data_IF_195550016052
#
_entry.id   IF_195550016052
#
_cell.length_a   1.000
_cell.length_b   1.000
_cell.length_c   1.000
_cell.angle_alpha   90.00
_cell.angle_beta   90.00
_cell.angle_gamma   90.00
#
_symmetry.space_group_name_H-M   'P 1'
#
loop_
_entity.id
_entity.type
_entity.pdbx_description
1 polymer ?
#
# COMPACT_ATOMS: atom_id res chain seq x y z
N UNK A 1 -9.02 11.34 16.86
CA UNK A 1 -8.13 11.12 16.70
C UNK A 1 -7.04 12.52 16.12
N UNK A 2 -6.13 12.57 17.21
CA UNK A 2 -5.15 13.39 16.35
C UNK A 2 -3.88 12.81 15.64
N UNK A 3 -4.09 11.99 14.59
CA UNK A 3 -3.24 11.56 13.54
C UNK A 3 -2.45 12.76 12.86
N UNK A 4 -0.80 12.24 13.45
CA UNK A 4 0.00 13.44 13.48
C UNK A 4 0.43 13.67 11.83
N UNK A 5 0.46 14.77 11.20
CA UNK A 5 0.50 14.83 9.96
C UNK A 5 1.59 14.00 9.15
N UNK A 6 2.69 13.89 9.86
CA UNK A 6 3.46 12.92 9.52
C UNK A 6 3.10 11.80 8.98
N UNK A 7 2.38 10.98 9.77
CA UNK A 7 1.78 9.86 9.31
C UNK A 7 0.77 9.96 8.19
N UNK A 8 -0.35 10.73 8.09
CA UNK A 8 -0.93 10.84 6.88
C UNK A 8 -0.21 11.15 5.76
N UNK A 9 0.72 12.03 5.49
CA UNK A 9 1.47 12.05 5.00
C UNK A 9 2.18 10.75 4.41
N UNK A 10 2.77 10.23 5.56
CA UNK A 10 3.55 8.87 5.10
C UNK A 10 2.82 7.71 3.95
N UNK A 11 1.32 7.82 4.62
CA UNK A 11 0.13 6.53 4.04
C UNK A 11 -0.08 7.44 2.58
N UNK A 12 -0.11 8.73 2.36
CA UNK A 12 -0.52 9.73 1.36
C UNK A 12 0.74 9.44 0.27
N UNK A 13 1.95 8.79 0.29
CA UNK A 13 3.12 9.18 0.07
C UNK A 13 3.06 8.12 -1.63
N UNK A 14 3.25 8.54 -2.46
CA UNK A 14 3.79 7.68 -3.54
C UNK A 14 5.25 6.82 -3.97
N UNK A 15 5.98 7.01 -2.28
CA UNK A 15 7.41 6.74 -2.09
C UNK A 15 7.48 5.70 -1.55
N UNK A 16 8.50 5.07 -1.63
CA UNK A 16 8.70 3.74 -0.58
C UNK A 16 9.09 4.66 0.45
N UNK A 17 8.29 3.05 1.48
CA UNK A 17 8.29 4.26 3.02
C UNK A 17 9.49 3.60 3.71
N UNK A 18 9.88 4.36 4.64
CA UNK A 18 11.28 4.42 5.04
C UNK A 18 11.41 2.89 5.81
N UNK A 19 10.15 2.36 6.53
CA UNK A 19 9.94 1.63 7.57
C UNK A 19 8.89 0.61 6.67
N UNK A 20 8.89 -0.47 7.28
CA UNK A 20 8.01 -1.76 7.27
C UNK A 20 6.72 -1.15 7.47
N UNK A 21 5.64 -1.28 6.69
CA UNK A 21 4.14 -1.05 7.24
C UNK A 21 3.84 -2.08 8.27
N UNK A 22 3.45 -1.40 9.40
CA UNK A 22 2.09 -2.26 10.31
C UNK A 22 0.87 -2.85 9.50
N UNK A 23 0.21 -3.84 10.16
CA UNK A 23 -1.01 -4.06 9.14
C UNK A 23 -1.73 -3.11 8.97
N UNK A 24 -2.47 -2.40 9.95
CA UNK A 24 -3.25 -0.87 10.03
C UNK A 24 -2.66 -0.12 9.13
N UNK A 25 -1.74 -0.01 8.57
CA UNK A 25 -1.03 0.64 7.90
C UNK A 25 -1.51 0.28 6.62
N UNK A 26 -0.67 -0.80 6.46
CA UNK A 26 -1.13 -0.97 5.10
C UNK A 26 -2.42 -1.25 4.62
N UNK A 27 -3.42 -1.73 5.63
CA UNK A 27 -4.83 -1.64 4.73
C UNK A 27 -5.19 -0.03 4.51
N UNK A 28 -4.61 1.10 5.47
CA UNK A 28 -4.74 2.00 4.93
C UNK A 28 -4.38 2.84 3.79
N UNK A 29 -2.90 2.28 3.56
CA UNK A 29 -2.65 3.18 2.14
C UNK A 29 -2.96 2.10 1.35
N UNK A 30 -3.36 0.75 1.19
CA UNK A 30 -4.64 0.17 0.21
C UNK A 30 -5.74 0.83 -0.25
N UNK A 31 -6.19 1.23 1.10
CA UNK A 31 -7.51 1.87 0.81
C UNK A 31 -7.50 3.42 0.28
N UNK A 32 -6.19 4.01 0.85
CA UNK A 32 -6.21 5.59 0.05
C UNK A 32 -5.42 5.20 -1.38
N UNK A 33 -4.84 4.50 -1.67
CA UNK A 33 -4.24 4.25 -3.01
C UNK A 33 -5.05 2.98 -3.67
N UNK A 34 -6.73 2.73 -3.57
CA UNK A 34 -7.21 1.78 -4.40
C UNK A 34 -7.09 2.44 -5.84
N UNK A 35 -6.78 3.13 -6.20
CA UNK A 35 -7.03 3.62 -7.78
C UNK A 35 -5.36 3.42 -8.35
N UNK A 36 -4.37 3.31 -7.43
CA UNK A 36 -3.34 3.20 -8.28
C UNK A 36 -2.83 2.07 -8.54
N UNK A 37 -1.69 1.50 -9.52
CA UNK A 37 -0.82 0.16 -9.83
C UNK A 37 -0.30 0.23 -8.43
N UNK A 38 -0.13 -1.08 -8.41
CA UNK A 38 1.25 -1.56 -7.54
C UNK A 38 2.42 -1.15 -8.52
N UNK A 39 2.72 -1.65 -9.85
CA UNK A 39 3.67 -1.22 -10.14
C UNK A 39 4.35 0.39 -10.33
N UNK A 40 2.98 1.46 -10.36
CA UNK A 40 3.31 2.47 -10.60
C UNK A 40 3.77 3.22 -9.26
N UNK A 41 2.95 2.66 -8.11
CA UNK A 41 2.99 3.11 -6.37
C UNK A 41 3.94 2.62 -5.69
N UNK A 42 4.77 2.64 -5.29
CA UNK A 42 5.82 2.00 -4.55
C UNK A 42 4.97 1.58 -3.25
N UNK A 43 4.22 2.97 -2.05
CA UNK A 43 4.06 2.78 -1.01
C UNK A 43 2.47 1.59 -1.25
N UNK A 44 1.91 1.53 -1.86
CA UNK A 44 0.70 0.30 -2.60
C UNK A 44 1.84 -1.07 -2.47
N UNK A 45 2.83 -1.13 -3.09
CA UNK A 45 3.67 -2.07 -3.53
C UNK A 45 3.89 -2.81 -1.96
N UNK A 46 4.82 -1.69 -0.96
CA UNK A 46 4.92 -2.13 0.11
C UNK A 46 3.79 -2.26 0.87
N UNK A 47 2.79 -1.70 0.99
CA UNK A 47 1.07 -2.32 1.87
C UNK A 47 1.03 -3.77 0.95
N UNK A 48 1.22 -3.51 -0.04
CA UNK A 48 0.56 -4.82 -0.71
C UNK A 48 1.64 -6.23 -0.05
N UNK A 49 3.00 -6.43 -0.05
CA UNK A 49 3.37 -7.13 0.17
C UNK A 49 3.93 -7.37 1.35
N UNK A 50 3.28 -6.22 2.52
CA UNK A 50 3.54 -6.70 4.10
C UNK A 50 2.19 -7.20 4.53
N UNK A 51 1.20 -6.87 3.80
CA UNK A 51 -0.30 -8.24 3.77
C UNK A 51 0.16 -9.18 3.35
N UNK A 52 0.65 -9.16 2.20
CA UNK A 52 0.77 -10.93 1.82
C UNK A 52 1.85 -11.63 2.26
N UNK A 53 2.59 -10.94 2.90
CA UNK A 53 3.53 -11.74 4.36
C UNK A 53 2.92 -11.82 5.24
N UNK A 54 1.64 -11.18 5.89
CA UNK A 54 0.77 -11.22 7.16
C UNK A 54 0.46 -12.57 7.08
N UNK A 55 -0.23 -13.09 5.44
CA UNK A 55 -1.45 -13.72 4.97
C UNK A 55 -2.62 -13.35 5.00
N UNK A 56 -2.72 -12.05 5.10
CA UNK A 56 -4.13 -11.22 4.95
C UNK A 56 -4.32 -11.00 3.90
N UNK A 57 -3.92 -11.32 2.74
CA UNK A 57 -3.86 -10.82 1.08
C UNK A 57 -3.19 -11.95 0.00
N UNK A 58 -4.24 -12.62 -0.30
CA UNK A 58 -3.95 -13.39 -1.45
C UNK A 58 -3.60 -13.01 -2.62
N UNK A 59 -2.26 -13.12 -3.33
CA UNK A 59 -2.02 -12.19 -4.60
C UNK A 59 -2.89 -12.78 -5.79
N UNK A 60 -3.57 -11.82 -6.22
CA UNK A 60 -4.74 -12.16 -7.41
C UNK A 60 -3.88 -11.99 -8.47
N UNK A 61 -2.73 -12.69 -8.44
CA UNK A 61 -1.28 -13.69 -9.63
C UNK A 61 -2.40 -12.85 -10.93
N UNK A 62 -4.05 -13.03 -11.45
CA UNK A 62 -4.44 -12.81 -12.32
C UNK A 62 -4.51 -11.55 -13.10
N UNK A 63 -4.67 -10.20 -12.23
CA UNK A 63 -5.12 -9.28 -12.75
C UNK A 63 -3.76 -8.32 -13.17
N UNK A 64 -2.66 -8.69 -14.09
CA UNK A 64 -2.28 -8.00 -14.56
C UNK A 64 -2.81 -7.43 -15.91
N UNK A 65 -3.56 -6.04 -15.55
CA UNK A 65 -4.17 -5.40 -16.46
C UNK A 65 -3.19 -4.79 -17.28
N UNK A 66 -3.39 -5.06 -18.84
CA UNK A 66 -2.70 -4.71 -19.65
C UNK A 66 -3.22 -2.95 -19.77
N UNK A 67 -1.80 -2.24 -19.63
CA UNK A 67 -1.44 -0.88 -19.56
C UNK A 67 -2.32 -0.77 -21.45
N UNK A 68 -3.02 -0.36 -21.35
CA UNK A 68 -3.29 -0.17 -23.08
C UNK A 68 -3.35 1.47 -22.86
#
# INVERSE_FOLDING_TARGET
MDYPLAELLAVAAHSSPIRPLTLERAHRVMQVHADCGTDSCRNKRAAYEALVSAGHLVPDSSRRRRSG
#
